data_IF_611948093541
#
_entry.id   IF_611948093541
#
_cell.length_a   1.000
_cell.length_b   1.000
_cell.length_c   1.000
_cell.angle_alpha   90.00
_cell.angle_beta   90.00
_cell.angle_gamma   90.00
#
_symmetry.space_group_name_H-M   'P 1'
#
loop_
_entity.id
_entity.type
_entity.pdbx_description
1 polymer ?
#
# COMPACT_ATOMS: atom_id res chain seq x y z
N UNK A 1 -18.80 -16.72 -8.05
CA UNK A 1 -19.08 -16.10 -7.43
C UNK A 1 -20.78 -14.90 -6.49
N UNK A 2 -21.37 -14.67 -8.35
CA UNK A 2 -22.63 -14.63 -8.08
C UNK A 2 -23.70 -15.25 -7.17
N UNK A 3 -23.53 -16.50 -7.28
CA UNK A 3 -24.44 -17.41 -6.58
C UNK A 3 -24.38 -16.97 -4.82
N UNK A 4 -22.94 -16.92 -4.92
CA UNK A 4 -22.86 -16.40 -3.12
C UNK A 4 -23.02 -15.06 -2.65
N UNK A 5 -23.01 -13.93 -3.70
CA UNK A 5 -23.91 -12.85 -3.24
C UNK A 5 -25.02 -12.96 -2.96
N UNK A 6 -26.10 -13.56 -3.97
CA UNK A 6 -27.08 -14.06 -3.40
C UNK A 6 -27.62 -14.50 -2.12
N UNK A 7 -26.72 -15.38 -1.72
CA UNK A 7 -27.19 -16.33 -0.66
C UNK A 7 -26.48 -15.22 0.79
N UNK A 8 -25.90 -14.20 0.88
CA UNK A 8 -25.12 -13.55 1.67
C UNK A 8 -26.34 -12.18 3.28
N UNK A 9 -27.52 -13.04 3.10
CA UNK A 9 -28.67 -12.19 3.87
C UNK A 9 -28.60 -12.69 5.37
N UNK A 10 -27.65 -12.64 6.04
CA UNK A 10 -28.38 -13.16 7.58
C UNK A 10 -27.26 -13.78 8.72
N UNK A 11 -25.83 -13.65 8.05
CA UNK A 11 -25.24 -14.53 9.51
C UNK A 11 -23.93 -13.34 10.16
N UNK A 12 -24.30 -13.40 11.15
CA UNK A 12 -23.10 -12.16 12.11
C UNK A 12 -21.93 -13.60 12.35
N UNK A 13 -20.52 -13.33 12.40
CA UNK A 13 -19.60 -14.21 11.83
C UNK A 13 -18.29 -13.52 12.52
N UNK A 14 -17.18 -14.68 12.56
CA UNK A 14 -16.21 -13.99 13.81
C UNK A 14 -15.54 -12.60 13.58
N UNK A 15 -15.58 -11.83 14.42
CA UNK A 15 -14.69 -10.82 14.61
C UNK A 15 -13.45 -11.07 14.43
N UNK A 16 -12.28 -10.98 12.79
CA UNK A 16 -11.05 -10.54 13.30
C UNK A 16 -10.89 -9.21 13.21
N UNK A 17 -10.00 -8.14 13.62
CA UNK A 17 -9.35 -6.94 13.60
C UNK A 17 -9.84 -6.66 12.24
N UNK A 18 -10.78 -6.17 11.96
CA UNK A 18 -11.41 -5.22 11.25
C UNK A 18 -11.36 -3.70 10.89
N UNK A 19 -10.22 -3.21 9.81
CA UNK A 19 -10.59 -1.86 9.34
C UNK A 19 -11.68 -1.42 9.54
N UNK A 20 -11.90 -0.25 9.50
CA UNK A 20 -13.29 0.39 9.49
C UNK A 20 -13.99 0.54 7.98
N UNK A 21 -15.18 0.48 7.99
CA UNK A 21 -15.67 0.24 6.19
C UNK A 21 -15.31 1.69 6.03
N UNK A 22 -15.00 2.85 6.21
CA UNK A 22 -14.68 4.26 5.83
C UNK A 22 -13.60 3.96 5.29
N UNK A 23 -11.92 4.06 6.09
CA UNK A 23 -11.32 3.31 5.07
C UNK A 23 -10.85 2.23 4.90
N UNK A 24 -11.72 1.24 4.36
CA UNK A 24 -11.53 0.60 3.50
C UNK A 24 -12.17 0.81 1.71
N UNK A 25 -13.45 1.80 2.22
CA UNK A 25 -13.70 2.93 0.75
C UNK A 25 -12.79 3.63 0.22
N UNK A 26 -11.87 4.58 1.11
CA UNK A 26 -10.96 5.05 0.54
C UNK A 26 -9.88 4.58 -0.17
N UNK A 27 -9.28 3.83 0.70
CA UNK A 27 -8.61 2.59 -0.03
C UNK A 27 -8.77 1.86 -1.37
N UNK A 28 -10.39 1.71 -1.39
CA UNK A 28 -11.09 1.05 -2.71
C UNK A 28 -11.07 2.21 -4.20
N UNK A 29 -11.19 3.32 -3.59
CA UNK A 29 -10.83 4.82 -4.78
C UNK A 29 -9.71 5.05 -5.32
N UNK A 30 -8.44 4.72 -4.13
CA UNK A 30 -7.05 4.91 -4.33
C UNK A 30 -6.60 4.45 -5.41
N UNK A 31 -7.33 2.82 -5.22
CA UNK A 31 -6.57 2.24 -6.56
C UNK A 31 -8.21 1.92 -7.85
N UNK A 32 -8.86 2.67 -7.74
CA UNK A 32 -9.85 2.70 -8.75
C UNK A 32 -9.83 3.59 -9.90
N UNK A 33 -9.37 5.10 -9.43
CA UNK A 33 -8.52 5.66 -10.89
C UNK A 33 -8.05 5.19 -11.68
N UNK A 34 -7.33 4.06 -11.72
CA UNK A 34 -6.49 3.30 -12.66
C UNK A 34 -7.66 2.59 -13.58
N UNK A 35 -8.57 2.09 -13.72
CA UNK A 35 -9.46 0.90 -13.92
C UNK A 35 -10.77 1.15 -14.44
N UNK A 36 -11.17 1.72 -13.96
CA UNK A 36 -12.80 2.24 -15.05
C UNK A 36 -13.31 2.45 -16.07
N UNK A 37 -11.78 3.00 -17.00
CA UNK A 37 -12.36 3.77 -17.90
C UNK A 37 -10.90 3.04 -19.54
N UNK A 38 -10.62 1.83 -18.49
CA UNK A 38 -9.85 1.58 -19.46
C UNK A 38 -10.84 0.11 -20.65
N UNK A 39 -11.07 0.69 -21.70
CA UNK A 39 -11.34 0.73 -22.95
C UNK A 39 -10.79 -0.88 -23.18
N UNK A 40 -11.64 -1.81 -23.54
CA UNK A 40 -11.45 -3.17 -24.17
C UNK A 40 -9.96 -2.62 -25.22
N UNK A 41 -8.72 -3.03 -25.10
CA UNK A 41 -8.11 -3.24 -26.69
C UNK A 41 -8.65 -3.98 -27.18
N UNK A 42 -9.42 -3.63 -28.23
CA UNK A 42 -10.22 -3.91 -29.34
C UNK A 42 -10.99 -5.30 -29.51
N UNK A 43 -12.00 -5.29 -29.11
CA UNK A 43 -12.88 -6.69 -28.51
C UNK A 43 -12.92 -7.35 -30.26
N UNK A 44 -12.37 -7.14 -31.54
CA UNK A 44 -12.45 -7.65 -33.09
C UNK A 44 -11.00 -8.59 -33.42
N UNK A 45 -9.85 -9.11 -32.52
CA UNK A 45 -9.11 -9.32 -32.69
C UNK A 45 -8.60 -10.45 -31.96
N UNK A 46 -9.00 -10.87 -30.24
CA UNK A 46 -9.18 -11.52 -29.64
C UNK A 46 -9.84 -11.82 -27.99
N UNK A 47 -10.10 -13.47 -27.86
CA UNK A 47 -11.09 -13.41 -27.15
C UNK A 47 -10.17 -13.30 -25.46
N UNK A 48 -8.95 -13.07 -25.65
CA UNK A 48 -8.15 -12.76 -24.40
C UNK A 48 -7.52 -11.24 -24.17
N UNK A 49 -8.06 -10.75 -23.26
CA UNK A 49 -7.50 -9.34 -23.38
C UNK A 49 -6.47 -9.35 -22.02
N UNK A 50 -6.22 -10.35 -21.49
CA UNK A 50 -4.98 -10.52 -20.70
C UNK A 50 -4.72 -11.70 -19.72
N UNK A 51 -3.88 -11.80 -19.01
CA UNK A 51 -3.44 -13.00 -18.01
C UNK A 51 -3.45 -12.65 -16.79
N UNK A 52 -3.88 -13.59 -15.93
CA UNK A 52 -3.56 -13.05 -14.53
C UNK A 52 -2.60 -14.03 -14.22
N UNK A 53 -1.79 -14.12 -13.14
CA UNK A 53 -0.73 -15.49 -12.91
C UNK A 53 -0.79 -15.19 -11.17
N UNK A 54 -0.95 -16.46 -10.71
CA UNK A 54 -0.23 -16.82 -9.20
C UNK A 54 1.31 -17.31 -8.95
N UNK A 55 1.29 -16.81 -8.12
CA UNK A 55 3.34 -17.11 -8.15
C UNK A 55 3.23 -17.25 -6.69
N UNK A 56 4.11 -18.03 -6.78
CA UNK A 56 4.47 -18.72 -5.44
C UNK A 56 5.46 -17.68 -4.65
N UNK A 57 6.13 -17.52 -3.11
CA UNK A 57 7.07 -16.47 -2.72
C UNK A 57 8.70 -16.69 -3.15
N UNK A 58 8.83 -18.13 -4.33
CA UNK A 58 9.98 -18.06 -4.58
C UNK A 58 10.51 -17.32 -6.39
N UNK A 59 8.93 -16.64 -6.61
CA UNK A 59 8.84 -16.07 -8.01
C UNK A 59 8.52 -17.18 -9.25
N UNK A 60 7.88 -18.50 -8.48
CA UNK A 60 7.61 -19.40 -9.38
C UNK A 60 6.25 -19.34 -9.96
N UNK A 61 5.84 -19.43 -10.99
CA UNK A 61 4.44 -19.40 -11.62
C UNK A 61 3.60 -20.73 -10.95
N UNK A 62 2.22 -20.87 -10.21
CA UNK A 62 1.70 -21.95 -9.94
C UNK A 62 0.61 -22.24 -11.20
N UNK A 63 -0.19 -20.96 -11.29
CA UNK A 63 -1.59 -21.29 -12.19
C UNK A 63 -1.39 -19.82 -12.43
N UNK A 64 -2.22 -19.69 -14.02
CA UNK A 64 -2.13 -18.58 -14.88
C UNK A 64 -3.51 -19.09 -15.14
N UNK A 65 -4.40 -17.90 -15.31
CA UNK A 65 -5.81 -17.63 -15.84
C UNK A 65 -6.10 -16.61 -17.16
N UNK A 66 -6.85 -16.82 -17.75
CA UNK A 66 -6.82 -15.97 -19.12
C UNK A 66 -7.93 -14.89 -18.80
N UNK A 67 -8.02 -13.68 -18.85
CA UNK A 67 -8.69 -12.65 -19.16
C UNK A 67 -9.33 -12.30 -19.92
N UNK A 68 -10.80 -13.22 -19.96
CA UNK A 68 -11.84 -13.18 -21.01
C UNK A 68 -13.22 -11.69 -21.22
N UNK A 69 -12.99 -11.61 -19.72
CA UNK A 69 -14.00 -10.24 -19.23
C UNK A 69 -13.18 -9.07 -19.03
N UNK A 70 -13.78 -7.64 -19.56
CA UNK A 70 -13.37 -6.20 -18.79
C UNK A 70 -13.61 -6.48 -17.72
N UNK A 71 -11.94 -5.40 -18.00
CA UNK A 71 -11.20 -4.77 -16.33
C UNK A 71 -10.89 -6.15 -15.49
N UNK A 72 -9.78 -5.90 -14.83
CA UNK A 72 -8.90 -6.46 -13.83
C UNK A 72 -10.06 -6.57 -12.31
N UNK A 73 -11.21 -8.13 -12.68
CA UNK A 73 -12.08 -7.78 -11.48
C UNK A 73 -10.75 -8.87 -10.69
N UNK A 74 -11.90 -9.03 -9.06
CA UNK A 74 -11.31 -10.01 -8.05
C UNK A 74 -11.76 -11.54 -8.39
N UNK A 75 -12.67 -12.28 -9.05
CA UNK A 75 -12.84 -12.98 -9.48
C UNK A 75 -11.66 -14.10 -10.00
N UNK A 76 -11.00 -13.79 -10.53
CA UNK A 76 -9.79 -14.17 -11.10
C UNK A 76 -8.99 -14.39 -10.11
N UNK A 77 -8.42 -13.70 -9.00
CA UNK A 77 -8.19 -13.86 -7.81
C UNK A 77 -8.22 -15.05 -6.80
N UNK A 78 -9.86 -15.22 -7.26
CA UNK A 78 -10.55 -15.98 -6.34
C UNK A 78 -10.41 -17.27 -6.80
N UNK A 79 -10.28 -17.34 -8.53
CA UNK A 79 -10.48 -18.67 -9.33
C UNK A 79 -8.93 -18.97 -8.97
N UNK A 80 -8.15 -18.59 -8.77
CA UNK A 80 -6.47 -18.88 -8.67
C UNK A 80 -6.04 -19.67 -7.42
N UNK A 81 -7.15 -18.95 -6.08
CA UNK A 81 -6.61 -18.66 -4.84
C UNK A 81 -7.56 -20.49 -4.83
N UNK A 82 -8.54 -20.76 -5.28
CA UNK A 82 -9.58 -21.70 -4.88
C UNK A 82 -8.58 -23.17 -5.90
N UNK A 83 -8.05 -23.01 -7.02
CA UNK A 83 -7.28 -23.56 -7.94
C UNK A 83 -5.95 -24.22 -6.52
N UNK A 84 -5.59 -23.29 -6.37
CA UNK A 84 -4.77 -23.56 -5.18
C UNK A 84 -4.86 -24.41 -3.96
N UNK A 85 -5.92 -24.30 -3.80
CA UNK A 85 -6.44 -24.76 -2.52
C UNK A 85 -6.64 -26.43 -2.55
N UNK A 86 -7.59 -26.75 -3.86
CA UNK A 86 -7.64 -27.99 -4.35
C UNK A 86 -6.47 -28.76 -4.64
N UNK A 87 -5.50 -28.69 -4.59
CA UNK A 87 -3.84 -28.73 -4.76
C UNK A 87 -3.16 -29.01 -3.15
N UNK A 88 -4.07 -28.42 -2.15
CA UNK A 88 -3.11 -28.49 -0.58
C UNK A 88 -4.03 -29.11 -0.06
N UNK A 89 -3.33 -30.12 0.81
CA UNK A 89 -4.31 -30.68 2.05
C UNK A 89 -5.22 -29.55 3.03
N UNK A 90 -5.82 -30.41 3.70
CA UNK A 90 -6.95 -29.89 4.30
C UNK A 90 -6.41 -28.87 5.74
N UNK A 91 -5.42 -28.95 6.05
CA UNK A 91 -4.40 -28.42 7.31
C UNK A 91 -3.66 -27.62 6.63
N UNK A 92 -3.13 -27.06 5.66
CA UNK A 92 -2.20 -26.16 4.90
C UNK A 92 -2.90 -25.00 5.55
N UNK A 93 -1.99 -24.22 5.45
CA UNK A 93 -2.38 -23.01 5.86
C UNK A 93 -1.78 -21.31 4.03
N UNK A 94 -2.60 -20.64 4.34
CA UNK A 94 -2.36 -19.89 2.63
C UNK A 94 -2.23 -18.64 3.43
N UNK A 95 -0.93 -17.68 2.88
CA UNK A 95 -0.98 -16.34 2.54
C UNK A 95 -1.18 -15.88 1.66
N UNK A 96 -1.58 -14.79 1.38
CA UNK A 96 -1.99 -14.64 0.48
C UNK A 96 -1.12 -12.61 -0.18
N UNK A 97 -0.92 -12.46 -0.67
CA UNK A 97 -0.06 -10.90 -1.13
C UNK A 97 -0.83 -10.59 -2.59
N UNK A 98 -1.65 -9.52 -2.26
CA UNK A 98 -2.39 -8.62 -3.52
C UNK A 98 -2.34 -7.75 -3.38
N UNK A 99 -2.74 -6.70 -4.25
CA UNK A 99 -1.92 -5.37 -4.48
C UNK A 99 -3.83 -4.76 -3.52
N UNK A 100 -5.10 -5.05 -4.16
CA UNK A 100 -6.40 -5.01 -3.04
C UNK A 100 -6.76 -5.74 -2.15
N UNK A 101 -5.43 -6.54 -1.17
CA UNK A 101 -5.91 -7.56 -0.12
C UNK A 101 -6.54 -6.98 0.72
N UNK A 102 -6.90 -6.10 1.24
CA UNK A 102 -7.78 -5.54 2.40
C UNK A 102 -9.07 -5.81 1.61
N UNK A 103 -9.66 -5.40 0.40
CA UNK A 103 -10.72 -5.52 -0.41
C UNK A 103 -11.16 -6.55 -0.24
N UNK A 104 -10.10 -7.83 -0.56
CA UNK A 104 -10.32 -9.47 -1.02
C UNK A 104 -10.49 -10.02 0.00
N UNK A 105 -10.01 -9.31 1.18
CA UNK A 105 -10.44 -10.23 2.48
C UNK A 105 -12.14 -9.48 3.03
N UNK A 106 -12.10 -8.76 2.92
CA UNK A 106 -13.69 -8.00 3.43
C UNK A 106 -14.74 -8.70 2.45
N UNK A 107 -14.73 -8.98 1.03
CA UNK A 107 -15.24 -9.24 0.41
C UNK A 107 -15.61 -10.85 0.47
N UNK A 108 -14.44 -11.66 0.77
CA UNK A 108 -14.39 -12.94 1.13
C UNK A 108 -15.70 -13.36 2.59
N UNK A 109 -15.19 -12.39 3.98
CA UNK A 109 -16.12 -12.16 4.38
C UNK A 109 -17.91 -11.63 4.58
N UNK A 110 -17.90 -11.09 3.93
CA UNK A 110 -19.11 -10.53 3.17
C UNK A 110 -19.67 -11.80 2.08
N UNK A 111 -19.10 -12.32 1.34
CA UNK A 111 -19.86 -12.87 0.42
C UNK A 111 -19.95 -14.67 0.67
N UNK A 112 -19.35 -14.92 1.40
CA UNK A 112 -18.50 -16.25 2.01
C UNK A 112 -17.73 -16.84 0.97
N UNK A 113 -16.45 -15.97 0.48
CA UNK A 113 -16.21 -17.04 -0.95
C UNK A 113 -15.43 -18.35 -0.46
N UNK A 114 -14.71 -18.16 0.95
CA UNK A 114 -13.84 -19.31 1.13
C UNK A 114 -14.92 -19.79 2.09
N UNK A 115 -16.09 -20.10 2.29
CA UNK A 115 -17.03 -21.38 3.35
C UNK A 115 -16.06 -21.65 4.57
N UNK A 116 -15.54 -22.56 4.65
CA UNK A 116 -15.04 -23.59 6.27
C UNK A 116 -13.53 -22.96 5.73
N UNK A 117 -13.01 -23.57 4.19
CA UNK A 117 -11.02 -22.55 4.45
C UNK A 117 -10.95 -20.98 4.78
N UNK A 118 -11.86 -20.35 5.38
CA UNK A 118 -11.76 -19.04 5.22
C UNK A 118 -10.89 -19.02 6.71
N UNK A 119 -10.75 -19.61 7.65
CA UNK A 119 -9.78 -20.24 8.67
C UNK A 119 -8.15 -20.24 8.10
N UNK A 120 -8.14 -20.22 7.36
CA UNK A 120 -7.19 -21.43 6.61
C UNK A 120 -6.17 -20.24 5.87
N UNK A 121 -6.85 -19.02 5.51
CA UNK A 121 -6.67 -18.12 4.54
C UNK A 121 -5.63 -16.56 5.47
N UNK A 122 -5.16 -15.51 4.83
CA UNK A 122 -4.08 -14.66 5.36
C UNK A 122 -4.16 -14.15 4.55
N UNK A 123 -4.78 -12.73 4.56
CA UNK A 123 -4.14 -11.94 3.34
C UNK A 123 -3.82 -10.25 3.90
N UNK A 124 -2.65 -9.96 3.08
CA UNK A 124 -2.10 -8.74 2.98
C UNK A 124 -1.54 -8.08 2.02
N UNK A 125 -1.84 -7.07 1.74
CA UNK A 125 -1.21 -5.78 0.63
C UNK A 125 0.48 -6.23 0.11
N UNK A 126 0.20 -6.10 -1.13
CA UNK A 126 2.06 -6.10 -1.37
C UNK A 126 2.93 -5.24 -0.81
N UNK A 127 4.20 -4.98 -0.30
CA UNK A 127 4.90 -4.07 0.33
C UNK A 127 4.82 -2.77 -0.01
N UNK A 128 4.99 -2.70 -1.66
CA UNK A 128 5.06 -1.54 -1.85
C UNK A 128 3.67 -0.69 -2.51
N UNK A 129 2.46 -1.59 -2.63
CA UNK A 129 0.88 -1.02 -2.67
C UNK A 129 0.43 -0.55 -1.24
N UNK A 130 1.06 -1.73 0.04
CA UNK A 130 0.49 -1.33 1.17
C UNK A 130 0.82 0.25 1.98
N UNK A 131 2.27 0.54 1.58
CA UNK A 131 1.95 2.02 1.61
C UNK A 131 1.48 2.87 0.71
N UNK A 132 0.55 2.63 -0.58
CA UNK A 132 -0.75 3.18 -0.85
C UNK A 132 -1.89 3.37 -0.29
N UNK A 133 -2.18 2.24 0.58
CA UNK A 133 -3.80 2.60 1.61
C UNK A 133 -3.07 3.23 3.09
N UNK A 134 -4.40 3.79 3.03
CA UNK A 134 -4.45 4.32 4.46
C UNK A 134 -3.90 3.78 5.67
N UNK A 135 -3.75 4.63 6.43
CA UNK A 135 -2.59 4.16 7.68
C UNK A 135 -2.93 3.28 8.47
N UNK A 136 -4.58 3.06 8.47
CA UNK A 136 -5.34 1.81 9.44
C UNK A 136 -5.12 0.99 9.16
N UNK A 137 -5.54 0.55 7.47
CA UNK A 137 -5.39 -0.28 6.58
C UNK A 137 -3.68 -0.80 6.46
N UNK A 138 -2.69 -0.18 6.55
CA UNK A 138 -1.13 -0.52 6.11
C UNK A 138 -1.16 -1.03 8.41
N UNK A 139 -1.76 -1.22 9.20
CA UNK A 139 -1.21 -1.26 10.37
C UNK A 139 -1.67 -3.10 10.80
N UNK A 140 -3.01 -3.13 9.99
CA UNK A 140 -3.53 -4.86 9.62
C UNK A 140 -3.26 -5.52 8.47
N UNK A 141 -2.99 -5.20 7.18
CA UNK A 141 -2.37 -6.05 6.03
C UNK A 141 -1.12 -5.47 5.68
N UNK A 142 -0.47 -4.96 6.20
CA UNK A 142 1.23 -4.10 5.42
C UNK A 142 1.80 -6.09 5.83
N UNK A 143 2.62 -6.58 5.29
CA UNK A 143 3.11 -8.46 5.44
C UNK A 143 4.12 -7.94 6.30
N UNK A 144 5.08 -6.53 6.54
CA UNK A 144 5.93 -6.47 7.57
C UNK A 144 5.47 -6.54 8.81
N UNK A 145 4.15 -6.10 9.04
CA UNK A 145 3.15 -5.94 10.15
C UNK A 145 2.72 -6.63 10.81
N UNK A 146 2.17 -7.42 9.74
CA UNK A 146 1.41 -8.98 9.74
C UNK A 146 1.85 -10.68 9.95
N UNK A 147 1.53 -11.44 11.26
CA UNK A 147 2.35 -12.60 11.36
C UNK A 147 2.50 -13.25 9.91
N UNK A 148 2.71 -14.39 9.07
CA UNK A 148 2.61 -15.17 8.09
C UNK A 148 3.32 -14.76 6.78
N UNK A 149 4.07 -13.72 6.80
CA UNK A 149 4.59 -13.33 5.57
C UNK A 149 6.01 -13.21 5.40
N UNK A 150 7.13 -13.29 6.66
CA UNK A 150 8.13 -12.92 6.73
C UNK A 150 8.81 -11.61 6.32
N UNK A 151 9.83 -12.03 5.49
CA UNK A 151 10.74 -11.43 4.65
C UNK A 151 9.92 -11.12 3.32
N UNK A 152 8.71 -11.91 2.73
CA UNK A 152 8.01 -11.52 1.50
C UNK A 152 7.70 -10.39 1.13
N UNK A 153 7.78 -10.39 -0.50
CA UNK A 153 7.73 -8.59 -0.60
C UNK A 153 6.04 -8.59 -1.74
N UNK A 154 5.70 -10.02 -2.19
CA UNK A 154 4.57 -9.82 -2.92
C UNK A 154 5.13 -9.24 -4.16
N UNK A 155 5.95 -9.14 -4.69
CA UNK A 155 6.79 -8.53 -6.16
C UNK A 155 6.56 -9.90 -6.98
N UNK A 156 6.15 -11.04 -6.99
CA UNK A 156 6.72 -12.20 -8.07
C UNK A 156 5.97 -12.01 -9.19
N UNK A 157 4.67 -11.81 -9.53
CA UNK A 157 4.42 -11.11 -10.69
C UNK A 157 4.72 -10.63 -11.72
N UNK A 158 5.15 -9.12 -10.77
CA UNK A 158 5.75 -8.25 -11.12
C UNK A 158 7.33 -8.67 -11.88
N UNK A 159 8.01 -8.87 -11.12
CA UNK A 159 9.24 -10.02 -11.59
C UNK A 159 9.17 -11.09 -12.88
N UNK A 160 8.24 -12.09 -12.56
CA UNK A 160 7.82 -12.99 -13.84
C UNK A 160 7.76 -12.07 -15.09
N UNK A 161 6.62 -10.82 -14.81
CA UNK A 161 6.19 -10.38 -15.89
C UNK A 161 7.79 -9.47 -16.74
N UNK A 162 8.20 -9.16 -15.76
CA UNK A 162 9.96 -8.12 -16.25
C UNK A 162 10.54 -9.23 -16.85
N UNK A 163 10.99 -10.25 -16.46
CA UNK A 163 11.87 -11.22 -16.96
C UNK A 163 10.98 -12.05 -18.45
N UNK A 164 9.56 -12.54 -18.39
CA UNK A 164 9.17 -12.34 -19.68
C UNK A 164 9.25 -11.54 -20.69
N UNK A 165 9.16 -9.99 -20.42
CA UNK A 165 8.87 -8.70 -21.01
C UNK A 165 9.71 -9.08 -22.73
N UNK A 166 11.06 -9.51 -23.07
CA UNK A 166 11.14 -10.17 -24.29
C UNK A 166 10.85 -10.57 -25.34
N UNK A 167 9.63 -11.97 -24.36
CA UNK A 167 8.64 -12.91 -24.94
C UNK A 167 7.54 -12.14 -25.53
N UNK A 168 7.30 -10.79 -24.78
CA UNK A 168 5.73 -10.28 -25.03
C UNK A 168 5.65 -9.99 -26.63
N UNK A 169 6.69 -9.23 -27.24
CA UNK A 169 6.85 -9.33 -28.84
C UNK A 169 6.57 -10.36 -29.78
N UNK A 170 7.15 -11.57 -29.02
CA UNK A 170 7.27 -12.60 -30.24
C UNK A 170 6.18 -13.91 -29.23
N UNK A 171 5.40 -13.24 -28.29
CA UNK A 171 4.15 -14.63 -27.95
C UNK A 171 3.30 -13.70 -28.18
N UNK A 172 2.98 -12.21 -28.68
CA UNK A 172 1.67 -11.81 -28.94
C UNK A 172 1.15 -12.48 -30.07
N UNK A 173 1.82 -13.96 -30.66
CA UNK A 173 1.75 -14.69 -31.53
C UNK A 173 2.25 -15.81 -31.01
N UNK A 174 1.31 -16.64 -29.80
CA UNK A 174 2.14 -17.68 -29.57
C UNK A 174 0.90 -18.62 -28.02
N UNK A 175 0.38 -20.23 -28.51
CA UNK A 175 0.31 -21.11 -27.47
C UNK A 175 1.21 -21.18 -26.30
N UNK A 176 0.89 -21.74 -25.81
CA UNK A 176 1.75 -22.19 -24.19
C UNK A 176 2.65 -23.45 -24.17
N UNK A 177 3.69 -23.10 -24.17
CA UNK A 177 5.36 -24.45 -23.86
C UNK A 177 6.28 -23.41 -23.48
N UNK A 178 6.89 -24.36 -22.22
CA UNK A 178 8.15 -23.49 -21.91
C UNK A 178 8.30 -22.36 -20.74
N UNK A 179 7.78 -23.19 -19.65
CA UNK A 179 8.64 -22.19 -18.24
C UNK A 179 9.32 -23.28 -17.24
N UNK A 180 10.59 -23.92 -17.51
CA UNK A 180 11.40 -24.86 -16.55
C UNK A 180 12.03 -23.53 -15.51
N UNK A 181 11.62 -23.22 -14.66
CA UNK A 181 11.62 -22.53 -13.52
C UNK A 181 12.22 -22.79 -12.65
N UNK A 182 12.21 -24.16 -11.79
CA UNK A 182 12.53 -25.12 -11.02
C UNK A 182 14.26 -24.39 -10.67
N UNK A 183 15.22 -24.62 -11.56
CA UNK A 183 16.86 -24.96 -11.31
C UNK A 183 17.35 -24.02 -10.43
N UNK A 184 16.81 -23.19 -9.03
CA UNK A 184 17.90 -22.14 -8.61
C UNK A 184 17.24 -22.13 -7.12
N UNK A 185 16.40 -22.59 -6.66
CA UNK A 185 16.08 -22.68 -5.26
C UNK A 185 16.65 -22.71 -4.14
N UNK A 186 18.01 -23.23 -4.32
CA UNK A 186 19.28 -23.43 -3.57
C UNK A 186 19.83 -22.09 -3.18
N UNK A 187 19.93 -21.37 -4.40
CA UNK A 187 20.41 -20.18 -3.96
C UNK A 187 19.70 -18.88 -4.25
N UNK A 188 18.36 -18.98 -4.67
CA UNK A 188 17.19 -17.75 -3.87
C UNK A 188 16.75 -18.14 -2.32
N UNK A 189 17.55 -19.50 -1.24
CA UNK A 189 17.70 -20.09 -0.11
C UNK A 189 18.90 -18.55 0.74
N UNK A 190 19.84 -19.07 -0.25
CA UNK A 190 21.32 -18.28 -0.01
C UNK A 190 21.30 -16.82 -0.24
N UNK A 191 20.37 -16.39 -0.73
CA UNK A 191 20.18 -14.66 -1.18
C UNK A 191 19.41 -14.13 0.20
N UNK A 192 18.58 -14.90 0.82
CA UNK A 192 17.48 -14.61 1.71
C UNK A 192 18.21 -14.91 2.57
N UNK A 193 19.15 -15.70 2.95
CA UNK A 193 19.70 -15.64 4.86
C UNK A 193 20.79 -14.36 4.84
N UNK A 194 21.30 -13.98 3.35
CA UNK A 194 21.92 -12.83 3.55
C UNK A 194 21.31 -11.72 3.67
N UNK A 195 20.38 -11.57 3.31
CA UNK A 195 19.22 -10.40 3.38
C UNK A 195 18.81 -10.48 5.31
N UNK A 196 18.51 -11.78 5.59
CA UNK A 196 18.49 -11.79 6.83
C UNK A 196 19.28 -10.99 7.76
N UNK A 197 20.69 -11.93 7.67
CA UNK A 197 21.67 -11.33 8.40
C UNK A 197 22.22 -10.15 7.73
N UNK A 198 21.37 -8.90 7.20
CA UNK A 198 21.77 -7.53 7.05
C UNK A 198 20.80 -6.73 7.54
N UNK A 199 19.52 -7.63 7.80
CA UNK A 199 18.23 -6.66 8.12
C UNK A 199 18.33 -7.25 9.68
N UNK A 200 18.56 -8.03 9.89
CA UNK A 200 18.81 -8.36 11.98
C UNK A 200 19.88 -7.50 12.18
N UNK A 201 20.93 -7.34 11.55
CA UNK A 201 22.19 -6.07 11.88
C UNK A 201 21.53 -4.97 12.32
N UNK A 202 20.66 -4.37 10.89
CA UNK A 202 20.17 -2.90 11.11
C UNK A 202 18.98 -2.86 12.15
N UNK A 203 18.14 -3.98 12.22
CA UNK A 203 16.92 -4.01 13.40
C UNK A 203 18.17 -3.61 14.36
N UNK A 204 18.94 -4.32 15.00
CA UNK A 204 19.32 -4.63 16.09
C UNK A 204 20.23 -2.98 16.57
N UNK A 205 21.33 -2.66 15.09
CA UNK A 205 21.80 -1.46 15.26
C UNK A 205 20.43 -0.20 15.82
N UNK A 206 20.05 -0.15 15.17
CA UNK A 206 18.52 0.72 15.54
C UNK A 206 17.84 0.85 16.77
N UNK A 207 18.10 -0.51 17.18
CA UNK A 207 16.96 -0.78 18.70
C UNK A 207 18.31 0.04 19.52
N UNK A 208 19.59 -0.66 19.45
CA UNK A 208 20.59 -0.35 20.43
C UNK A 208 20.79 1.00 20.23
N UNK A 209 20.94 1.52 19.02
CA UNK A 209 21.49 3.59 19.44
C UNK A 209 20.22 4.26 19.64
N UNK A 210 18.86 3.77 19.52
CA UNK A 210 17.86 4.58 20.44
C UNK A 210 17.87 4.59 21.81
N UNK A 211 18.07 3.53 22.37
CA UNK A 211 18.08 3.23 23.63
C UNK A 211 17.05 2.93 24.08
N UNK A 212 16.48 2.51 23.71
CA UNK A 212 14.77 2.27 24.05
C UNK A 212 14.73 0.98 24.36
N UNK A 213 13.85 0.03 25.43
CA UNK A 213 13.85 -0.85 26.24
C UNK A 213 12.74 -1.95 24.88
N UNK A 214 12.96 -2.81 24.61
CA UNK A 214 12.16 -3.82 23.65
C UNK A 214 10.56 -3.21 24.29
N UNK A 215 10.53 -3.81 25.57
CA UNK A 215 8.65 -3.88 26.31
C UNK A 215 8.50 -2.69 25.85
N UNK A 216 8.67 -1.82 26.48
CA UNK A 216 8.23 -0.23 25.90
C UNK A 216 8.05 0.09 24.42
N UNK A 217 8.95 -0.49 23.63
CA UNK A 217 8.69 -0.61 22.26
C UNK A 217 7.17 -1.56 21.35
N UNK A 218 7.05 -3.10 22.55
CA UNK A 218 5.95 -3.36 22.19
C UNK A 218 4.82 -3.21 22.60
N UNK A 219 4.62 -2.55 23.91
CA UNK A 219 3.27 -1.96 24.68
C UNK A 219 3.43 -0.52 23.47
N UNK A 220 4.08 -0.02 23.25
CA UNK A 220 3.28 1.12 22.40
C UNK A 220 2.83 0.69 20.89
N UNK A 221 3.32 -0.55 20.47
CA UNK A 221 3.27 -1.13 19.41
C UNK A 221 1.92 -1.98 19.31
N UNK A 222 1.56 -2.16 20.42
CA UNK A 222 0.42 -3.12 20.75
C UNK A 222 -0.81 -2.19 20.88
N UNK A 223 -0.67 -1.06 21.19
CA UNK A 223 -1.55 0.09 21.57
C UNK A 223 -1.72 0.07 20.03
N UNK A 224 -0.71 0.69 19.06
CA UNK A 224 -1.01 1.08 17.99
C UNK A 224 -1.73 0.28 17.13
N UNK A 225 -1.62 -1.28 17.54
CA UNK A 225 -2.63 -2.34 16.78
C UNK A 225 -3.95 -2.45 17.05
N UNK A 226 -4.26 -1.33 18.16
CA UNK A 226 -5.60 -1.53 19.15
C UNK A 226 -6.35 -0.34 17.89
N UNK A 227 -5.89 0.45 17.42
CA UNK A 227 -6.36 1.57 16.66
C UNK A 227 -7.02 1.33 15.38
N UNK A 228 -7.01 0.64 14.60
CA UNK A 228 -7.70 0.23 13.21
C UNK A 228 -9.23 -0.32 13.29
N UNK A 229 -9.52 -0.55 14.66
CA UNK A 229 -10.60 -0.95 14.82
C UNK A 229 -11.86 -0.20 15.58
N UNK A 230 -11.18 0.84 15.69
CA UNK A 230 -11.83 2.26 16.60
C UNK A 230 -12.69 2.65 15.31
N UNK A 231 -13.53 2.92 15.32
CA UNK A 231 -14.75 3.40 14.43
C UNK A 231 -14.00 5.30 14.20
N UNK A 232 -13.71 5.24 13.27
CA UNK A 232 -13.58 6.70 13.00
C UNK A 232 -14.39 7.28 13.07
N UNK A 233 -14.63 8.56 14.12
CA UNK A 233 -16.25 9.14 14.48
C UNK A 233 -16.50 9.84 13.20
N UNK A 234 -15.58 10.25 12.54
CA UNK A 234 -15.84 11.05 11.20
C UNK A 234 -15.08 10.94 9.82
N UNK A 235 -16.33 10.28 8.87
CA UNK A 235 -16.59 11.16 7.34
C UNK A 235 -18.08 11.15 7.06
N UNK A 236 -18.97 11.88 7.69
CA UNK A 236 -20.30 12.06 7.07
C UNK A 236 -19.71 12.55 5.78
N UNK A 237 -20.92 12.13 4.85
CA UNK A 237 -20.30 12.00 3.18
C UNK A 237 -20.75 14.24 3.07
N UNK A 238 -20.89 14.65 3.98
CA UNK A 238 -21.49 15.96 3.94
C UNK A 238 -20.30 16.69 4.46
N UNK A 239 -19.22 16.27 5.46
CA UNK A 239 -18.05 16.89 5.65
C UNK A 239 -16.96 16.41 4.38
N UNK A 240 -16.70 15.42 3.77
CA UNK A 240 -16.22 15.85 2.73
C UNK A 240 -16.50 16.69 1.62
N UNK A 241 -17.81 16.55 1.40
CA UNK A 241 -18.28 17.49 0.82
C UNK A 241 -18.30 19.11 0.61
N UNK A 242 -17.95 19.62 1.64
CA UNK A 242 -17.86 20.84 2.27
C UNK A 242 -16.19 20.91 2.40
N UNK A 243 -15.23 19.87 2.52
CA UNK A 243 -13.92 19.88 2.40
C UNK A 243 -13.51 20.24 0.79
N UNK A 244 -14.41 19.27 -0.27
CA UNK A 244 -14.50 18.93 -1.83
C UNK A 244 -14.38 20.81 -2.15
N UNK A 245 -15.77 21.21 -1.38
CA UNK A 245 -15.88 22.61 -2.17
C UNK A 245 -14.83 23.81 -1.66
N UNK A 246 -14.21 23.14 -0.74
CA UNK A 246 -13.72 24.42 -0.37
C UNK A 246 -12.02 24.05 -0.68
N UNK A 247 -11.73 23.40 -0.99
CA UNK A 247 -10.82 23.03 -1.86
C UNK A 247 -10.75 23.46 -3.23
N UNK A 248 -11.95 23.17 -3.89
CA UNK A 248 -12.10 24.06 -5.25
C UNK A 248 -12.22 25.89 -5.15
N UNK A 249 -12.60 25.96 -4.47
CA UNK A 249 -12.18 27.82 -3.90
C UNK A 249 -10.73 28.18 -3.80
N UNK A 250 -10.30 26.97 -2.87
CA UNK A 250 -9.03 27.63 -2.78
C UNK A 250 -7.98 27.78 -3.65
N UNK A 251 -8.23 26.64 -4.62
CA UNK A 251 -7.86 26.17 -6.73
C UNK A 251 -8.12 27.56 -7.22
N UNK A 252 -9.40 27.82 -6.90
CA UNK A 252 -9.67 29.28 -7.96
C UNK A 252 -9.12 30.47 -6.95
N UNK A 253 -9.20 30.70 -5.87
CA UNK A 253 -8.20 31.95 -5.08
C UNK A 253 -6.66 31.54 -5.72
N UNK A 254 -5.74 30.39 -5.71
CA UNK A 254 -5.09 30.27 -6.08
C UNK A 254 -4.61 30.66 -7.21
N UNK A 255 -5.60 30.55 -8.59
CA UNK A 255 -5.59 30.63 -9.97
C UNK A 255 -5.48 32.55 -9.90
N UNK A 256 -6.25 32.92 -9.33
CA UNK A 256 -6.91 34.68 -9.19
C UNK A 256 -5.23 35.30 -8.65
N UNK A 257 -4.50 34.62 -7.99
CA UNK A 257 -3.18 35.10 -7.34
C UNK A 257 -2.12 34.63 -8.32
N UNK A 258 -1.71 33.65 -9.05
CA UNK A 258 -1.32 33.47 -10.26
C UNK A 258 -1.25 34.31 -11.38
N UNK A 259 -2.53 34.66 -12.24
CA UNK A 259 -2.58 35.04 -13.12
C UNK A 259 -2.74 36.82 -12.45
N UNK A 260 -2.42 36.91 -11.78
CA UNK A 260 -1.88 38.77 -11.05
C UNK A 260 -0.72 38.14 -11.42
N UNK A 261 0.13 37.56 -10.86
CA UNK A 261 1.39 37.13 -10.56
C UNK A 261 1.89 37.49 -11.96
N UNK A 262 1.52 36.61 -12.67
CA UNK A 262 2.25 36.71 -14.08
C UNK A 262 1.55 37.71 -15.45
N UNK A 263 0.25 38.22 -15.03
CA UNK A 263 0.15 39.92 -15.78
C UNK A 263 1.58 40.70 -15.13
N UNK A 264 1.47 41.01 -13.13
CA UNK A 264 2.98 41.95 -13.24
C UNK A 264 3.82 41.52 -13.60
N UNK A 265 4.33 40.13 -14.18
CA UNK A 265 5.28 39.68 -14.45
C UNK A 265 5.73 39.73 -15.91
N UNK A 266 4.90 39.59 -16.82
CA UNK A 266 4.48 40.03 -18.23
C UNK A 266 4.98 41.81 -18.05
N UNK A 267 4.01 42.28 -17.54
CA UNK A 267 3.97 43.59 -17.53
C UNK A 267 5.44 44.37 -17.36
N UNK A 268 6.16 43.77 -16.23
CA UNK A 268 7.33 44.30 -16.05
C UNK A 268 8.55 43.99 -16.91
N UNK A 269 8.37 42.76 -17.60
CA UNK A 269 9.50 42.28 -18.68
C UNK A 269 9.19 42.58 -19.90
N UNK A 270 7.90 43.10 -20.08
CA UNK A 270 7.92 43.02 -22.09
C UNK A 270 8.01 44.75 -21.78
N UNK A 271 7.10 45.85 -21.22
CA UNK A 271 6.87 46.75 -21.25
C UNK A 271 7.85 47.64 -20.20
N UNK A 272 8.37 47.05 -19.53
CA UNK A 272 9.23 48.06 -18.34
C UNK A 272 8.26 48.54 -17.04
N UNK A 273 7.34 47.81 -17.03
CA UNK A 273 7.07 48.61 -15.18
C UNK A 273 7.17 48.18 -14.45
N UNK A 274 7.50 49.29 -13.38
CA UNK A 274 7.93 48.63 -12.27
C UNK A 274 6.93 48.23 -11.47
N UNK A 275 7.27 46.97 -10.72
CA UNK A 275 6.53 45.89 -9.75
C UNK A 275 5.67 46.97 -8.74
N UNK A 276 6.28 47.94 -8.21
CA UNK A 276 6.05 49.06 -7.33
C UNK A 276 4.53 50.06 -8.02
N UNK A 277 4.32 49.33 -9.18
CA UNK A 277 3.33 50.39 -9.65
C UNK A 277 1.81 50.38 -8.94
N UNK A 278 1.20 50.79 -8.22
CA UNK A 278 -0.02 51.52 -7.63
C UNK A 278 -0.96 50.46 -7.82
N UNK A 279 -1.43 50.32 -9.15
CA UNK A 279 -2.37 48.94 -9.93
C UNK A 279 -1.99 47.73 -9.40
N UNK A 280 -0.24 47.42 -9.62
CA UNK A 280 -0.34 46.03 -8.81
C UNK A 280 -0.59 45.59 -7.66
N UNK A 281 -0.03 46.95 -7.10
CA UNK A 281 -0.21 46.73 -5.50
C UNK A 281 -1.99 46.38 -5.20
N UNK A 282 -2.69 47.37 -5.47
CA UNK A 282 -4.38 47.37 -5.73
C UNK A 282 -4.50 45.82 -5.57
N UNK A 283 -4.12 44.95 -7.02
CA UNK A 283 -4.54 43.83 -7.48
C UNK A 283 -3.77 42.70 -6.27
N UNK A 284 -3.07 42.76 -5.87
CA UNK A 284 -2.50 41.83 -4.70
C UNK A 284 -3.43 41.90 -3.42
N UNK A 285 -3.73 43.41 -2.77
CA UNK A 285 -4.37 44.10 -1.93
C UNK A 285 -6.11 42.82 -2.27
N UNK A 286 -6.39 42.67 -3.25
CA UNK A 286 -7.73 42.73 -3.46
C UNK A 286 -7.89 41.25 -3.69
N UNK A 287 -6.38 40.32 -3.88
CA UNK A 287 -6.00 39.25 -3.64
C UNK A 287 -6.41 38.47 -2.13
N UNK A 288 -5.35 39.20 -1.61
CA UNK A 288 -5.28 39.22 -0.11
C UNK A 288 -6.59 39.30 0.67
N UNK A 289 -7.49 40.13 0.64
CA UNK A 289 -8.75 40.35 0.82
C UNK A 289 -10.14 38.89 0.78
N UNK A 290 -9.53 38.48 -0.73
CA UNK A 290 -10.14 37.56 -1.43
C UNK A 290 -9.91 36.39 -0.36
N UNK A 291 -8.16 36.01 -0.21
CA UNK A 291 -7.90 35.00 0.69
C UNK A 291 -8.77 34.81 2.11
N UNK A 292 -8.85 36.04 3.16
CA UNK A 292 -9.59 36.45 4.36
C UNK A 292 -10.42 36.02 3.92
N UNK A 293 -11.57 36.64 2.94
CA UNK A 293 -13.01 36.24 3.10
C UNK A 293 -13.12 35.05 2.72
N UNK A 294 -12.60 34.13 1.83
CA UNK A 294 -12.39 32.84 1.99
C UNK A 294 -12.36 31.53 3.42
N UNK A 295 -11.55 32.42 4.51
CA UNK A 295 -10.85 31.79 5.07
C UNK A 295 -12.31 32.04 6.36
N UNK A 296 -12.82 32.87 5.97
CA UNK A 296 -14.09 33.20 7.15
C UNK A 296 -14.86 32.76 6.87
N UNK A 297 -15.60 32.06 5.54
CA UNK A 297 -16.89 31.36 5.08
C UNK A 297 -16.57 29.94 5.74
N UNK A 298 -14.90 29.87 5.73
CA UNK A 298 -14.76 28.40 6.47
C UNK A 298 -14.84 28.09 7.71
N UNK A 299 -15.31 29.46 8.36
CA UNK A 299 -15.06 29.46 9.92
C UNK A 299 -16.80 29.20 10.10
N UNK A 300 -17.62 30.17 9.26
CA UNK A 300 -19.13 29.86 9.29
C UNK A 300 -19.40 28.31 9.33
N UNK A 301 -18.82 27.32 7.94
CA UNK A 301 -19.42 26.26 7.84
C UNK A 301 -19.27 25.26 8.83
N UNK A 302 -18.77 25.41 10.51
CA UNK A 302 -18.87 25.29 11.27
C UNK A 302 -18.52 23.35 11.04
N UNK A 303 -17.23 23.30 10.69
CA UNK A 303 -16.51 22.29 10.79
C UNK A 303 -16.35 21.49 12.24
N UNK A 304 -16.27 22.19 12.88
CA UNK A 304 -15.83 22.21 14.89
C UNK A 304 -17.05 21.19 15.49
N UNK A 305 -18.66 21.30 14.47
CA UNK A 305 -19.84 20.01 15.06
C UNK A 305 -19.46 19.06 14.46
N UNK A 306 -18.86 18.82 13.27
CA UNK A 306 -18.72 17.35 12.61
C UNK A 306 -17.46 16.63 13.36
N UNK A 307 -16.27 17.49 14.66
CA UNK A 307 -15.56 16.72 14.93
C UNK A 307 -15.22 16.83 16.23
N UNK A 308 -16.34 16.29 16.91
CA UNK A 308 -16.59 16.76 18.92
C UNK A 308 -15.23 15.86 19.34
N UNK A 309 -14.54 15.12 18.60
CA UNK A 309 -12.80 14.85 19.64
C UNK A 309 -12.24 16.24 19.59
N UNK A 310 -12.15 16.89 18.78
CA UNK A 310 -11.60 18.28 18.13
C UNK A 310 -12.15 18.90 18.81
N UNK A 311 -13.14 19.10 19.75
CA UNK A 311 -13.78 20.45 20.30
C UNK A 311 -12.77 21.34 20.93
N UNK A 312 -13.24 22.50 20.88
CA UNK A 312 -11.96 23.50 21.78
C UNK A 312 -10.74 23.90 20.78
N UNK A 313 -10.54 22.75 19.28
CA UNK A 313 -9.45 22.97 18.42
C UNK A 313 -10.45 24.13 17.50
N UNK A 314 -9.27 25.53 17.14
CA UNK A 314 -9.71 26.65 15.87
C UNK A 314 -10.01 25.89 14.58
N UNK A 315 -11.29 26.64 14.24
CA UNK A 315 -11.94 26.03 12.87
C UNK A 315 -11.13 25.91 11.77
N UNK A 316 -10.19 27.18 11.80
CA UNK A 316 -9.29 27.24 10.96
C UNK A 316 -8.21 26.42 11.15
N UNK A 317 -7.51 26.45 12.20
CA UNK A 317 -7.10 24.75 12.22
C UNK A 317 -6.84 23.49 11.60
N UNK A 318 -7.76 23.15 12.36
CA UNK A 318 -9.06 21.56 11.81
C UNK A 318 -9.40 21.50 10.09
N UNK A 319 -8.89 22.82 9.52
CA UNK A 319 -9.40 23.12 8.20
C UNK A 319 -8.09 22.93 7.20
N UNK A 320 -6.98 23.26 8.17
CA UNK A 320 -5.61 23.40 7.24
C UNK A 320 -5.08 21.73 7.56
N UNK A 321 -5.57 21.21 8.93
CA UNK A 321 -5.23 20.13 9.08
C UNK A 321 -5.93 18.59 8.24
N UNK A 322 -7.31 19.23 7.86
CA UNK A 322 -8.23 18.66 7.12
C UNK A 322 -7.24 18.59 5.23
N UNK A 323 -6.87 20.00 4.99
CA UNK A 323 -6.56 20.03 3.70
C UNK A 323 -4.88 19.32 3.72
N UNK A 324 -4.08 19.28 4.32
CA UNK A 324 -2.75 18.61 4.57
C UNK A 324 -3.29 17.37 4.49
N UNK A 325 -3.77 16.62 5.39
CA UNK A 325 -4.07 15.26 4.30
C UNK A 325 -4.51 14.92 3.07
N UNK A 326 -5.43 15.53 2.77
CA UNK A 326 -5.61 15.11 1.71
C UNK A 326 -4.63 15.41 0.32
N UNK A 327 -3.68 16.58 0.78
CA UNK A 327 -2.62 16.56 -0.43
C UNK A 327 -1.58 15.46 -0.01
N UNK A 328 -1.41 15.02 1.26
CA UNK A 328 -0.35 14.23 1.56
C UNK A 328 -0.89 13.03 1.03
N UNK A 329 -2.33 12.56 0.86
CA UNK A 329 -2.54 11.79 0.15
C UNK A 329 -2.62 11.62 -1.62
N UNK A 330 -2.99 12.58 -2.17
CA UNK A 330 -2.42 12.93 -3.50
C UNK A 330 -1.17 12.79 -4.05
N UNK A 331 0.25 13.34 -3.05
CA UNK A 331 1.14 12.65 -3.09
C UNK A 331 1.71 11.74 -2.59
N UNK A 332 0.78 10.94 -1.84
CA UNK A 332 1.58 9.68 -1.98
C UNK A 332 0.70 8.44 -3.07
N UNK A 333 -0.35 9.05 -3.57
CA UNK A 333 -0.50 8.30 -4.85
C UNK A 333 0.53 8.25 -6.27
N UNK A 334 0.55 9.96 -5.80
CA UNK A 334 1.71 9.98 -6.81
C UNK A 334 3.23 9.46 -7.25
N UNK A 335 3.77 9.53 -5.87
CA UNK A 335 5.05 8.70 -5.22
C UNK A 335 4.68 7.37 -5.10
N UNK A 336 3.55 6.63 -4.81
CA UNK A 336 3.44 5.51 -5.39
C UNK A 336 3.44 5.14 -7.04
N UNK A 337 2.60 5.68 -8.04
CA UNK A 337 2.43 5.19 -9.03
C UNK A 337 3.78 5.20 -9.47
N UNK A 338 4.40 6.13 -9.58
CA UNK A 338 6.00 6.47 -10.27
C UNK A 338 6.49 4.83 -9.80
N UNK A 339 6.60 4.54 -8.31
CA UNK A 339 7.42 3.34 -7.87
C UNK A 339 6.92 2.27 -8.37
N UNK A 340 5.64 2.44 -8.91
CA UNK A 340 4.61 1.13 -9.17
C UNK A 340 5.39 0.68 -10.74
N UNK A 341 5.27 2.02 -11.70
CA UNK A 341 5.25 1.87 -13.05
C UNK A 341 6.46 2.48 -13.57
N UNK A 342 7.36 2.86 -12.98
CA UNK A 342 8.70 2.68 -13.47
C UNK A 342 8.97 3.82 -14.37
N UNK A 343 8.20 4.86 -14.84
CA UNK A 343 8.77 6.32 -14.89
C UNK A 343 8.28 7.45 -13.61
N UNK A 344 9.08 8.11 -13.57
CA UNK A 344 9.02 9.07 -11.87
C UNK A 344 8.04 9.76 -12.55
N UNK A 345 7.31 10.06 -10.85
CA UNK A 345 6.37 10.95 -10.79
C UNK A 345 6.70 12.03 -11.90
N UNK A 346 5.46 12.95 -12.49
CA UNK A 346 5.76 14.10 -13.52
C UNK A 346 6.12 15.66 -11.90
N UNK A 347 7.47 15.48 -11.96
CA UNK A 347 7.88 16.36 -10.57
C UNK A 347 7.76 17.56 -10.75
N UNK A 348 7.83 18.37 -11.72
CA UNK A 348 7.29 19.58 -11.99
C UNK A 348 5.49 19.75 -10.83
N UNK A 349 4.44 19.10 -10.95
CA UNK A 349 3.35 18.59 -10.41
C UNK A 349 3.58 18.32 -9.43
N UNK A 350 4.28 17.13 -8.95
CA UNK A 350 4.66 17.02 -7.28
C UNK A 350 4.90 17.49 -6.34
N UNK A 351 6.12 18.51 -7.03
CA UNK A 351 6.75 19.57 -6.51
C UNK A 351 5.69 21.02 -5.79
N UNK A 352 5.11 21.24 -6.94
CA UNK A 352 3.54 22.26 -6.23
C UNK A 352 2.53 21.14 -5.47
N UNK A 353 2.58 20.27 -5.38
CA UNK A 353 1.80 19.43 -4.56
C UNK A 353 2.18 19.58 -2.85
N UNK A 354 3.46 19.58 -3.03
CA UNK A 354 4.20 19.46 -1.98
C UNK A 354 4.72 20.64 -1.31
N UNK A 355 4.65 21.50 -2.13
CA UNK A 355 5.15 23.25 -1.86
C UNK A 355 3.51 23.72 -1.25
N UNK A 356 2.82 22.57 -1.77
CA UNK A 356 0.75 23.39 -1.20
C UNK A 356 1.10 22.68 -0.05
N UNK A 357 1.08 21.62 0.35
CA UNK A 357 1.02 20.73 1.69
C UNK A 357 1.74 21.34 2.56
N UNK A 358 3.26 21.95 2.44
CA UNK A 358 4.35 22.60 3.06
C UNK A 358 3.32 24.19 3.44
N UNK A 359 2.82 24.74 3.05
CA UNK A 359 2.43 26.35 3.13
C UNK A 359 1.11 25.33 3.77
N UNK A 360 0.10 24.81 4.04
CA UNK A 360 -0.76 24.53 4.88
C UNK A 360 -0.07 24.17 6.38
N UNK A 361 1.37 23.14 6.28
CA UNK A 361 1.63 22.90 7.10
C UNK A 361 2.17 24.66 8.41
N UNK A 362 3.13 25.37 7.52
CA UNK A 362 3.28 26.88 7.98
C UNK A 362 1.79 27.36 8.08
N UNK A 363 0.89 27.40 7.70
CA UNK A 363 -0.39 27.65 8.40
C UNK A 363 -0.87 27.55 9.53
N UNK A 364 -0.53 26.18 9.48
CA UNK A 364 -0.59 24.95 11.29
C UNK A 364 -0.16 25.88 12.32
N UNK A 365 1.12 26.24 11.84
CA UNK A 365 2.13 26.63 12.75
C UNK A 365 2.39 27.95 13.43
N UNK A 366 1.25 28.36 12.40
CA UNK A 366 1.29 29.83 13.26
C UNK A 366 -0.19 30.06 14.03
N UNK A 367 -0.76 28.96 13.83
CA UNK A 367 -2.22 29.09 14.46
C UNK A 367 -2.07 28.19 15.71
N UNK A 368 -1.13 27.12 15.77
CA UNK A 368 -0.75 26.06 16.74
C UNK A 368 -0.87 26.71 18.15
N UNK A 369 -1.80 25.69 18.94
CA UNK A 369 -1.68 25.98 20.42
C UNK A 369 -1.50 24.71 21.21
N UNK A 370 -0.53 25.13 22.22
CA UNK A 370 0.25 23.36 22.79
C UNK A 370 -0.78 23.09 23.26
N UNK A 371 -1.87 23.58 23.96
CA UNK A 371 -3.09 23.21 24.38
C UNK A 371 -3.62 22.18 23.99
N UNK A 372 -4.16 21.78 22.50
CA UNK A 372 -4.50 21.17 21.57
C UNK A 372 -4.09 20.24 22.01
N UNK A 373 -3.40 19.90 22.17
CA UNK A 373 -2.19 18.00 22.06
C UNK A 373 -2.58 17.56 20.58
N UNK A 374 -2.41 18.37 19.55
CA UNK A 374 -2.22 17.34 18.67
C UNK A 374 -0.74 17.94 18.10
N UNK A 375 -0.59 16.29 17.70
CA UNK A 375 1.13 16.74 16.34
C UNK A 375 1.07 17.20 15.17
N UNK A 376 1.84 18.35 15.12
CA UNK A 376 2.19 18.89 13.75
C UNK A 376 2.40 18.33 13.14
N UNK A 377 1.72 18.64 11.70
CA UNK A 377 2.17 17.33 10.95
C UNK A 377 4.00 17.74 10.57
N UNK A 378 4.70 17.31 10.11
CA UNK A 378 5.97 17.45 9.35
C UNK A 378 5.67 17.77 8.02
N UNK A 379 7.10 19.01 7.69
CA UNK A 379 6.92 19.20 6.48
C UNK A 379 7.47 18.22 5.39
N UNK A 380 7.24 18.48 4.16
CA UNK A 380 7.68 17.16 3.50
C UNK A 380 9.16 17.96 2.32
N UNK A 381 10.36 17.34 2.18
CA UNK A 381 11.16 17.64 1.02
C UNK A 381 10.98 16.55 -0.12
N UNK A 382 11.54 17.28 -1.62
CA UNK A 382 11.05 16.75 -2.46
C UNK A 382 12.08 15.58 -2.79
N UNK A 383 13.05 16.09 -2.34
CA UNK A 383 14.86 15.63 -2.34
C UNK A 383 14.27 13.52 -1.83
N UNK A 384 13.73 14.08 -0.98
CA UNK A 384 13.15 12.41 0.01
C UNK A 384 11.88 11.46 -0.33
N UNK A 385 11.31 12.04 -1.62
CA UNK A 385 10.27 11.46 -1.91
C UNK A 385 10.74 11.00 -3.24
N UNK A 386 12.07 11.00 -3.67
CA UNK A 386 12.30 10.14 -4.64
C UNK A 386 12.60 8.62 -4.69
N UNK A 387 13.42 8.30 -3.30
CA UNK A 387 13.42 7.12 -2.69
C UNK A 387 12.78 7.01 -1.35
N UNK A 388 11.80 7.46 -1.13
CA UNK A 388 10.93 7.48 0.54
C UNK A 388 11.10 6.19 1.27
N UNK A 389 11.76 6.44 2.27
CA UNK A 389 11.93 4.66 3.42
C UNK A 389 10.49 4.34 3.67
N UNK A 390 10.72 3.24 3.90
CA UNK A 390 9.23 2.26 4.73
C UNK A 390 8.80 3.37 5.95
N UNK A 391 9.22 3.87 6.79
CA UNK A 391 9.00 5.04 7.55
C UNK A 391 8.82 6.26 7.36
N UNK A 392 8.94 6.89 6.04
CA UNK A 392 9.01 8.27 5.82
C UNK A 392 7.33 9.10 6.24
N UNK A 393 7.62 10.21 7.16
CA UNK A 393 6.58 11.09 7.09
C UNK A 393 5.62 11.31 6.22
N UNK A 394 5.55 10.64 4.66
CA UNK A 394 5.05 10.82 3.46
C UNK A 394 3.94 9.69 3.82
N UNK A 395 4.13 8.65 4.49
CA UNK A 395 3.46 7.60 4.64
C UNK A 395 2.49 7.46 6.05
N UNK A 396 2.51 8.55 6.84
CA UNK A 396 2.16 8.57 7.99
C UNK A 396 0.84 9.16 7.76
N UNK A 397 -0.13 9.00 8.27
CA UNK A 397 -1.47 9.65 8.31
C UNK A 397 -1.46 11.09 9.14
N UNK A 398 -1.88 12.41 9.04
CA UNK A 398 -2.03 13.73 9.52
C UNK A 398 -2.64 13.71 10.54
N UNK A 399 -3.70 12.28 11.01
CA UNK A 399 -4.63 12.77 12.28
C UNK A 399 -3.89 12.07 13.38
N UNK A 400 -4.69 12.78 14.64
CA UNK A 400 -5.04 11.57 15.48
C UNK A 400 -6.38 11.71 16.37
N UNK A 401 -7.37 10.92 16.42
CA UNK A 401 -8.60 11.46 16.74
C UNK A 401 -8.72 10.86 18.18
N UNK A 402 -8.04 11.36 19.49
CA UNK A 402 -8.39 11.03 20.53
C UNK A 402 -8.24 12.81 21.13
N UNK A 403 -8.83 13.35 22.22
CA UNK A 403 -8.88 14.10 23.37
C UNK A 403 -7.95 13.77 24.23
N UNK A 404 -7.01 12.34 24.54
CA UNK A 404 -6.25 11.71 25.09
C UNK A 404 -4.79 12.07 24.81
N UNK A 405 -3.83 12.54 25.87
CA UNK A 405 -2.62 12.67 25.12
C UNK A 405 -2.11 11.78 24.08
N UNK A 406 -1.83 12.07 23.15
CA UNK A 406 -1.33 10.87 21.99
C UNK A 406 -0.29 10.19 22.23
N UNK A 407 -0.36 9.08 22.03
CA UNK A 407 0.47 7.49 22.65
C UNK A 407 2.12 8.28 21.72
N UNK A 408 2.83 7.71 22.30
CA UNK A 408 4.07 8.17 22.34
C UNK A 408 4.69 7.61 20.73
N UNK A 409 4.51 6.63 20.28
CA UNK A 409 4.25 6.61 18.98
C UNK A 409 3.87 7.12 17.66
N UNK A 410 3.22 7.99 18.21
CA UNK A 410 2.26 8.73 17.26
C UNK A 410 3.62 9.84 17.09
N UNK A 411 4.07 10.41 18.95
CA UNK A 411 4.91 12.02 18.95
C UNK A 411 5.93 11.93 18.66
N UNK A 412 6.65 10.33 19.24
CA UNK A 412 8.29 10.41 18.84
C UNK A 412 8.38 9.70 17.75
N UNK A 413 9.32 10.08 17.04
CA UNK A 413 9.98 9.56 15.48
C UNK A 413 11.04 7.98 16.19
N UNK A 414 11.38 8.52 17.65
CA UNK A 414 12.60 7.43 17.72
C UNK A 414 11.78 6.14 18.20
N UNK A 415 10.72 6.62 18.49
CA UNK A 415 8.74 5.20 19.19
C UNK A 415 8.57 4.44 18.01
N UNK A 416 8.88 5.28 16.95
CA UNK A 416 8.49 4.23 15.66
C UNK A 416 9.43 4.06 14.88
N UNK A 417 11.05 4.66 14.57
CA UNK A 417 11.75 3.95 14.36
C UNK A 417 11.91 2.61 14.86
N UNK A 418 11.80 2.52 16.31
CA UNK A 418 12.10 1.46 17.21
C UNK A 418 11.03 0.38 16.77
N UNK A 419 9.87 0.59 17.00
CA UNK A 419 8.69 0.23 16.94
C UNK A 419 9.01 -0.74 14.85
N UNK A 420 9.65 -0.12 14.07
CA UNK A 420 9.86 -0.34 12.78
C UNK A 420 11.07 -1.70 13.12
N UNK A 421 12.18 -1.28 14.07
CA UNK A 421 12.89 -2.07 14.24
C UNK A 421 13.06 -3.57 14.49
N UNK A 422 11.98 -3.38 15.85
CA UNK A 422 11.46 -4.73 16.47
C UNK A 422 10.44 -5.57 15.12
N UNK A 423 9.84 -5.21 14.79
CA UNK A 423 8.63 -5.29 14.12
C UNK A 423 9.56 -6.03 12.83
N UNK A 424 10.80 -5.56 12.01
CA UNK A 424 11.82 -6.27 11.25
C UNK A 424 12.45 -7.31 11.61
N UNK A 425 12.67 -7.06 12.94
CA UNK A 425 13.20 -8.28 13.92
C UNK A 425 12.60 -9.65 14.16
N UNK A 426 11.26 -9.19 14.14
CA UNK A 426 10.29 -10.47 14.60
C UNK A 426 10.17 -11.05 13.15
N UNK A 427 9.98 -10.10 11.70
CA UNK A 427 9.41 -10.31 10.19
C UNK A 427 10.86 -11.43 9.89
N UNK A 428 12.48 -11.58 10.36
CA UNK A 428 13.69 -11.62 10.76
C UNK A 428 13.75 -13.24 11.03
N UNK A 429 13.20 -13.31 11.85
CA UNK A 429 13.20 -14.82 12.93
C UNK A 429 11.81 -15.72 11.93
N UNK A 430 11.29 -14.66 11.70
CA UNK A 430 10.04 -15.71 11.15
C UNK A 430 10.46 -16.10 9.89
N UNK A 431 11.32 -14.76 9.33
CA UNK A 431 11.42 -15.99 7.71
C UNK A 431 12.56 -16.88 7.93
N UNK A 432 13.59 -16.83 9.11
CA UNK A 432 14.99 -17.93 9.09
C UNK A 432 14.29 -18.99 9.34
N UNK A 433 12.82 -19.21 10.08
CA UNK A 433 12.45 -20.28 10.56
C UNK A 433 11.69 -20.91 9.16
N UNK A 434 10.91 -20.27 8.48
CA UNK A 434 10.56 -20.40 6.95
C UNK A 434 11.92 -21.06 6.36
N UNK A 435 12.82 -20.45 5.98
CA UNK A 435 13.46 -20.75 4.95
C UNK A 435 14.45 -22.10 5.74
N UNK A 436 14.43 -22.45 6.77
CA UNK A 436 15.20 -23.77 7.53
C UNK A 436 14.41 -24.80 7.07
N UNK A 437 12.62 -24.49 7.16
CA UNK A 437 11.56 -25.90 6.72
C UNK A 437 12.04 -25.90 5.39
N UNK A 438 11.82 -25.16 4.52
CA UNK A 438 11.93 -25.07 3.12
C UNK A 438 13.16 -26.06 2.89
N UNK A 439 14.21 -25.64 3.52
CA UNK A 439 15.93 -26.21 3.15
C UNK A 439 15.48 -27.72 3.86
N UNK A 440 15.05 -27.80 4.86
CA UNK A 440 14.49 -29.36 4.98
C UNK A 440 13.77 -30.39 4.11
N UNK A 441 12.52 -29.57 4.09
CA UNK A 441 11.51 -30.10 3.04
C UNK A 441 12.72 -30.49 1.48
N UNK A 442 13.47 -29.34 1.09
CA UNK A 442 14.33 -29.68 0.16
C UNK A 442 14.96 -30.71 -0.23
N UNK A 443 16.43 -30.95 1.04
CA UNK A 443 16.77 -32.29 1.09
C UNK A 443 16.19 -33.22 1.16
N UNK A 444 14.99 -33.22 1.87
CA UNK A 444 13.91 -34.69 1.87
C UNK A 444 13.53 -35.02 0.80
N UNK A 445 13.04 -34.06 0.04
CA UNK A 445 12.43 -34.20 -1.60
C UNK A 445 13.70 -34.84 -2.24
N UNK A 446 14.56 -34.33 -2.24
CA UNK A 446 16.19 -34.60 -2.96
C UNK A 446 16.52 -35.67 -2.55
N UNK A 447 16.44 -36.01 -0.97
CA UNK A 447 16.77 -37.48 -1.22
C UNK A 447 16.03 -38.45 -1.74
N UNK A 448 14.35 -38.31 -1.92
CA UNK A 448 13.27 -39.50 -2.37
C UNK A 448 13.97 -39.79 -3.44
N UNK A 449 13.58 -38.93 -4.36
CA UNK A 449 14.06 -38.76 -5.76
C UNK A 449 15.15 -39.39 -5.78
N UNK A 450 16.26 -38.61 -5.51
CA UNK A 450 17.64 -39.41 -5.94
C UNK A 450 17.23 -41.19 -5.16
N UNK A 451 17.31 -41.88 -4.12
CA UNK A 451 16.93 -42.75 -4.00
C UNK A 451 15.87 -43.62 -5.34
N UNK A 452 14.47 -42.91 -5.58
CA UNK A 452 13.69 -43.26 -6.80
C UNK A 452 14.67 -43.38 -8.41
N UNK A 453 15.42 -42.78 -8.58
CA UNK A 453 15.74 -42.91 -9.41
C UNK A 453 17.21 -44.12 -9.39
N UNK A 454 18.22 -44.16 -8.21
CA UNK A 454 18.96 -45.13 -8.27
C UNK A 454 18.13 -46.78 -8.26
N UNK A 455 16.90 -46.97 -7.86
CA UNK A 455 15.97 -47.68 -7.79
C UNK A 455 15.51 -48.26 -9.40
N UNK A 456 14.84 -47.22 -10.39
CA UNK A 456 14.69 -47.23 -11.53
C UNK A 456 15.96 -47.92 -12.48
N UNK A 457 17.38 -47.20 -11.86
CA UNK A 457 18.47 -47.24 -12.59
C UNK A 457 19.15 -48.78 -12.45
N UNK A 458 19.09 -49.45 -10.86
CA UNK A 458 18.69 -50.93 -11.05
C UNK A 458 17.80 -51.86 -11.60
N UNK A 459 16.61 -51.31 -11.70
CA UNK A 459 15.76 -51.90 -12.28
C UNK A 459 15.90 -52.29 -13.68
N UNK A 460 16.25 -51.44 -14.26
CA UNK A 460 16.84 -51.08 -16.13
C UNK A 460 18.07 -51.88 -16.31
N UNK A 461 19.28 -51.77 -14.91
CA UNK A 461 20.11 -52.27 -15.48
C UNK A 461 19.81 -54.14 -15.10
N UNK A 462 18.91 -54.53 -14.49
CA UNK A 462 18.64 -56.07 -13.98
C UNK A 462 18.31 -56.70 -15.40
N UNK A 463 17.18 -55.56 -15.82
CA UNK A 463 16.30 -56.08 -16.95
C UNK A 463 17.49 -55.98 -17.91
N UNK A 464 18.25 -55.35 -18.16
CA UNK A 464 19.11 -55.37 -19.28
C UNK A 464 20.19 -57.09 -19.11
N UNK A 465 20.55 -57.50 -18.65
CA UNK A 465 21.18 -58.29 -17.69
C UNK A 465 20.12 -59.17 -18.30
N UNK A 466 19.33 -59.41 -17.67
CA UNK A 466 17.90 -61.10 -18.30
C UNK A 466 18.13 -60.84 -19.81
N UNK A 467 18.06 -59.79 -20.33
CA UNK A 467 17.58 -59.48 -22.26
C UNK A 467 19.33 -60.26 -22.72
N UNK A 468 20.63 -59.78 -21.60
CA UNK A 468 21.62 -60.42 -22.64
C UNK A 468 21.69 -62.16 -22.34
N UNK A 469 21.60 -62.35 -21.13
CA UNK A 469 21.18 -63.59 -20.84
C UNK A 469 20.70 -65.21 -21.41
N UNK A 470 19.42 -64.10 -22.45
CA UNK A 470 18.38 -64.96 -23.60
C UNK A 470 18.83 -65.05 -24.20
N UNK A 471 19.80 -64.15 -24.78
CA UNK A 471 20.57 -64.24 -26.45
C UNK A 471 21.76 -64.90 -25.80
#
# INVERSE_FOLDING_TARGET
MEKAKEHSKGEDRPTRIKVASETLDRCRRAFKVADKDANLVDDQVFDVTGVVILVCRHDVPIFVCDITTPGERQEYAMALIKALMDELPSNATIGVLYDIGCQLDQSCDKFNYLGQDRARITFACSVLHAYGHEWACQVVYNPRRRIGFGLTDGKGSERVWSRTRRLIPILRRANVRDLTMVLSLGSWIKKKYKLIRKHSAQAMEAIRSLGLSETQLREQLAQQRSEPARSSPHTSREVQRKIDLFKKLQTELDRVGAAIQDTVQTMSNEFGWPRSTMAFRLLQEKHEELIVNGQRLLTEMKLDHSFPELAGVSAQFLHYLLLAREEKANIRSRVRDAILKGWGPCWRTTKVAVERYNRYVTQMELIFQPSWKIPLPARLEVEDLQNPTEDHALWQDVWWPTMAQPPLWVTDEKIRKGITAVLLLDRCIEEERRLRLEGDNLERWWMEQMRALISVRRDAEGKRYDQVRKL
#
